data_IF_650786247518
#
_entry.id   IF_650786247518
#
_cell.length_a   1.000
_cell.length_b   1.000
_cell.length_c   1.000
_cell.angle_alpha   90.00
_cell.angle_beta   90.00
_cell.angle_gamma   90.00
#
_symmetry.space_group_name_H-M   'P 1'
#
loop_
_entity.id
_entity.type
_entity.pdbx_description
1 polymer ?
#
# COMPACT_ATOMS: atom_id res chain seq x y z
N UNK A 1 -9.19 -14.58 12.70
CA UNK A 1 -8.21 -14.99 11.61
C UNK A 1 -7.34 -14.12 12.21
N UNK A 2 -6.43 -14.17 12.06
CA UNK A 2 -4.83 -12.78 12.21
C UNK A 2 -4.08 -13.22 11.27
N UNK A 3 -3.76 -12.45 10.81
CA UNK A 3 -2.96 -11.95 9.69
C UNK A 3 -1.46 -12.15 10.46
N UNK A 4 -0.71 -13.16 10.46
CA UNK A 4 0.84 -13.32 10.79
C UNK A 4 1.76 -12.31 10.25
N UNK A 5 1.76 -11.81 8.92
CA UNK A 5 2.53 -10.42 8.55
C UNK A 5 2.44 -9.21 9.52
N UNK A 6 2.20 -9.32 10.21
CA UNK A 6 2.35 -7.57 10.99
C UNK A 6 3.81 -7.57 11.72
N UNK A 7 4.28 -8.52 12.04
CA UNK A 7 5.70 -8.25 12.45
C UNK A 7 6.73 -7.57 11.27
N UNK A 8 6.21 -7.51 9.61
CA UNK A 8 7.04 -7.16 8.57
C UNK A 8 6.86 -5.42 8.55
N UNK A 9 5.98 -4.84 9.95
CA UNK A 9 5.73 -3.68 9.55
C UNK A 9 6.70 -2.77 10.01
N UNK A 10 7.53 -2.02 9.28
CA UNK A 10 8.31 -1.36 9.51
C UNK A 10 8.76 0.53 9.23
N UNK A 11 7.53 0.88 8.52
CA UNK A 11 7.33 1.66 7.82
C UNK A 11 5.56 2.23 7.68
N UNK A 12 5.24 3.15 8.66
CA UNK A 12 3.48 3.71 9.23
C UNK A 12 3.53 4.48 8.15
N UNK A 13 4.33 5.74 8.13
CA UNK A 13 4.06 6.89 7.53
C UNK A 13 5.11 7.45 6.00
N UNK A 14 4.60 8.24 5.16
CA UNK A 14 5.37 8.82 4.28
C UNK A 14 4.70 9.74 3.66
N UNK A 15 5.81 11.08 3.08
CA UNK A 15 5.86 12.19 2.82
C UNK A 15 4.74 12.51 1.44
N UNK A 16 5.50 11.35 0.62
CA UNK A 16 4.74 10.50 -0.60
C UNK A 16 3.37 10.69 -0.98
N UNK A 17 2.99 11.48 -1.55
CA UNK A 17 1.52 11.78 -1.84
C UNK A 17 1.57 11.34 -3.60
N UNK A 18 2.36 10.48 -4.69
CA UNK A 18 2.32 10.22 -5.66
C UNK A 18 2.43 9.12 -5.88
N UNK A 19 2.26 8.24 -7.06
CA UNK A 19 2.72 7.34 -7.71
C UNK A 19 3.61 7.00 -8.63
N UNK A 20 5.21 7.04 -7.89
CA UNK A 20 6.21 7.23 -8.61
C UNK A 20 6.16 7.08 -10.07
N UNK A 21 5.88 5.64 -10.19
CA UNK A 21 5.77 4.76 -11.38
C UNK A 21 4.95 5.38 -12.34
N UNK A 22 3.53 5.68 -11.94
CA UNK A 22 2.64 6.27 -13.21
C UNK A 22 3.17 7.71 -13.11
N UNK A 23 3.73 8.58 -12.58
CA UNK A 23 4.51 9.92 -12.71
C UNK A 23 5.54 9.79 -14.02
N UNK A 24 6.37 8.30 -13.96
CA UNK A 24 7.35 7.99 -14.84
C UNK A 24 6.74 8.09 -16.11
N UNK A 25 5.40 7.14 -16.07
CA UNK A 25 4.80 6.89 -17.26
C UNK A 25 3.31 8.18 -18.09
N UNK A 26 3.93 9.17 -17.22
CA UNK A 26 2.59 10.63 -17.49
C UNK A 26 1.11 9.97 -16.96
N UNK A 27 0.83 8.72 -16.49
CA UNK A 27 -0.38 8.35 -15.92
C UNK A 27 -0.95 9.10 -14.97
N UNK A 28 -2.31 8.83 -14.36
CA UNK A 28 -3.08 9.12 -13.52
C UNK A 28 -2.95 8.12 -12.72
N UNK A 29 -3.93 8.05 -11.24
CA UNK A 29 -4.00 7.21 -10.19
C UNK A 29 -5.35 7.57 -9.49
N UNK A 30 -5.81 6.50 -9.00
CA UNK A 30 -7.17 6.69 -8.48
C UNK A 30 -6.65 7.04 -7.01
N UNK A 31 -6.60 5.97 -6.23
CA UNK A 31 -6.14 6.00 -4.40
C UNK A 31 -4.20 5.86 -4.88
N UNK A 32 -4.03 6.05 -3.52
CA UNK A 32 -2.65 5.54 -3.09
C UNK A 32 -2.42 4.62 -2.54
N UNK A 33 -1.58 3.58 -1.98
CA UNK A 33 -1.22 2.41 -0.98
C UNK A 33 0.15 2.56 -0.81
N UNK A 34 0.45 2.82 0.35
CA UNK A 34 1.72 2.54 1.15
C UNK A 34 2.15 1.17 1.51
N UNK A 35 3.43 0.86 0.79
CA UNK A 35 3.74 -0.71 1.40
C UNK A 35 4.90 -0.25 2.94
N UNK A 36 4.42 -0.96 4.13
CA UNK A 36 4.38 -1.02 5.48
C UNK A 36 5.57 -1.62 5.42
N UNK A 37 6.48 -2.45 4.44
CA UNK A 37 7.66 -2.95 5.06
C UNK A 37 8.73 -2.15 4.30
N UNK A 38 8.63 -1.68 3.18
CA UNK A 38 9.91 -1.03 2.55
C UNK A 38 9.69 0.64 2.33
N UNK A 39 8.15 1.02 2.63
CA UNK A 39 7.67 2.62 1.94
C UNK A 39 7.68 3.21 0.64
N UNK A 40 7.16 1.95 -0.47
CA UNK A 40 7.03 2.17 -1.80
C UNK A 40 5.26 2.54 -1.62
N UNK A 41 5.61 3.50 -2.43
CA UNK A 41 3.90 4.23 -2.39
C UNK A 41 3.39 3.45 -4.17
N UNK A 42 2.15 2.76 -4.03
CA UNK A 42 1.53 2.33 -5.22
C UNK A 42 0.22 2.74 -5.77
N UNK A 43 0.24 2.88 -6.77
CA UNK A 43 -1.63 3.43 -7.17
C UNK A 43 -2.18 1.78 -6.55
N UNK A 44 -3.52 1.58 -6.42
CA UNK A 44 -4.51 1.12 -6.05
C UNK A 44 -4.80 0.12 -7.31
N UNK A 45 -5.64 -0.88 -6.72
CA UNK A 45 -6.17 -1.93 -8.07
C UNK A 45 -7.22 -1.69 -9.04
N UNK A 46 -7.91 -0.09 -8.54
CA UNK A 46 -8.89 0.60 -9.24
C UNK A 46 -8.57 1.41 -10.06
N UNK A 47 -6.66 1.45 -10.12
CA UNK A 47 -5.86 2.46 -10.99
C UNK A 47 -5.76 1.43 -12.37
N UNK A 48 -5.43 2.53 -13.31
CA UNK A 48 -5.33 1.78 -14.98
C UNK A 48 -4.04 0.66 -14.32
N UNK A 49 -3.10 1.07 -13.83
CA UNK A 49 -1.76 0.68 -13.76
C UNK A 49 -1.25 -0.27 -12.50
N UNK A 50 -2.32 -0.37 -11.56
CA UNK A 50 -2.00 -1.34 -10.78
C UNK A 50 -0.79 -1.66 -10.14
N UNK A 51 0.14 -0.01 -9.42
CA UNK A 51 1.18 -0.31 -9.17
C UNK A 51 1.68 -0.90 -7.79
N UNK A 52 0.66 -1.16 -6.91
CA UNK A 52 0.81 -1.46 -5.08
C UNK A 52 0.83 -3.05 -5.84
N UNK A 53 0.21 -3.97 -6.55
CA UNK A 53 -0.52 -5.20 -6.57
C UNK A 53 1.27 -5.31 -7.30
N UNK A 54 1.30 -4.65 -8.28
CA UNK A 54 2.79 -5.67 -8.67
C UNK A 54 3.78 -5.32 -8.06
N UNK A 55 3.84 -4.13 -7.58
CA UNK A 55 5.29 -3.73 -6.40
C UNK A 55 5.10 -5.28 -5.44
N UNK A 56 3.86 -5.75 -4.72
CA UNK A 56 3.33 -6.88 -4.26
C UNK A 56 3.91 -8.06 -4.89
N UNK A 57 3.57 -8.05 -5.92
CA UNK A 57 4.11 -9.83 -6.44
C UNK A 57 5.87 -9.80 -6.95
N UNK A 58 6.44 -8.71 -7.08
CA UNK A 58 7.62 -8.73 -7.20
C UNK A 58 9.03 -8.34 -6.09
N UNK A 59 8.24 -7.31 -4.83
CA UNK A 59 9.21 -7.50 -3.79
C UNK A 59 8.39 -8.64 -2.67
N UNK A 60 7.06 -9.51 -2.86
CA UNK A 60 6.31 -10.24 -1.83
C UNK A 60 6.25 -9.78 -0.09
N UNK A 61 6.17 -7.97 -0.67
CA UNK A 61 5.98 -7.59 0.23
C UNK A 61 4.25 -7.19 0.54
N UNK A 62 3.80 -8.14 1.59
CA UNK A 62 2.45 -8.27 2.24
C UNK A 62 1.49 -7.77 2.08
N UNK A 63 2.18 -6.71 3.43
CA UNK A 63 1.09 -5.43 4.13
C UNK A 63 1.26 -4.10 3.08
N UNK A 64 0.17 -3.39 3.35
CA UNK A 64 -0.04 -2.28 2.20
C UNK A 64 -0.69 -1.53 3.72
N UNK A 65 -0.88 0.08 3.38
CA UNK A 65 -2.08 0.38 4.07
C UNK A 65 -2.52 1.90 3.31
N UNK A 66 -3.92 2.00 2.97
CA UNK A 66 -4.13 3.52 2.38
C UNK A 66 -3.33 4.55 3.13
N UNK A 67 -3.46 5.26 2.03
CA UNK A 67 -3.24 7.07 2.79
C UNK A 67 -3.71 8.43 1.91
N UNK A 68 -4.73 7.90 1.97
CA UNK A 68 -5.93 8.58 1.52
C UNK A 68 -6.40 9.57 2.52
N UNK A 69 -6.78 10.73 2.42
CA UNK A 69 -7.52 11.42 3.66
C UNK A 69 -8.44 10.41 3.93
N UNK A 70 -9.00 10.58 5.51
CA UNK A 70 -9.71 10.17 6.38
C UNK A 70 -9.46 8.39 6.28
N UNK A 71 -8.70 7.29 6.06
CA UNK A 71 -8.66 5.98 5.52
C UNK A 71 -7.19 5.91 6.33
N UNK A 72 -7.61 4.56 7.50
CA UNK A 72 -6.13 4.16 7.95
C UNK A 72 -6.06 3.01 7.70
N UNK A 73 -7.29 2.36 6.81
CA UNK A 73 -6.62 0.45 6.93
C UNK A 73 -5.71 0.19 6.39
N UNK A 74 -5.08 -0.81 6.76
CA UNK A 74 -4.39 -2.29 6.08
C UNK A 74 -4.95 -3.28 5.30
N UNK A 75 -3.88 -3.63 4.59
CA UNK A 75 -4.50 -4.98 3.79
C UNK A 75 -3.49 -5.79 3.42
N UNK A 76 -3.63 -7.38 3.62
CA UNK A 76 -2.85 -8.25 3.44
C UNK A 76 -2.79 -8.71 2.44
N UNK A 77 -2.19 -8.60 1.27
CA UNK A 77 -2.57 -9.57 0.19
C UNK A 77 -2.47 -10.69 0.12
N UNK A 78 -1.80 -11.52 1.14
CA UNK A 78 -1.61 -12.92 1.28
C UNK A 78 -2.34 -13.84 1.86
N UNK A 79 -2.80 -12.54 2.77
CA UNK A 79 -4.16 -13.08 4.15
C UNK A 79 -5.49 -13.41 2.94
N UNK A 80 -5.72 -11.79 1.91
CA UNK A 80 -6.70 -11.57 1.35
C UNK A 80 -7.48 -10.90 2.62
N UNK A 81 -6.75 -10.56 3.54
CA UNK A 81 -8.23 -9.82 4.77
C UNK A 81 -7.36 -8.23 4.88
N UNK A 82 -8.19 -7.36 5.63
CA UNK A 82 -7.85 -6.40 6.83
C UNK A 82 -7.16 -7.05 8.40
N UNK A 83 -5.39 -6.92 8.27
CA UNK A 83 -5.23 -7.12 9.88
C UNK A 83 -5.92 -6.28 10.20
N UNK A 84 -6.05 -5.01 9.92
CA UNK A 84 -6.61 -3.97 11.50
C UNK A 84 -6.17 -2.48 10.66
N UNK A 85 -6.22 -0.93 10.99
CA UNK A 85 -6.19 0.18 10.90
C UNK A 85 -5.15 0.61 11.40
N UNK A 86 -3.97 1.87 11.49
CA UNK A 86 -2.93 2.16 11.87
C UNK A 86 -3.82 3.31 12.02
N UNK A 87 -3.57 3.89 13.76
CA UNK A 87 -4.20 4.92 14.14
C UNK A 87 -3.64 6.24 13.26
N UNK A 88 -3.96 7.10 13.34
CA UNK A 88 -3.70 8.29 12.27
C UNK A 88 -2.84 8.88 13.44
N UNK A 89 -1.93 8.85 13.49
CA UNK A 89 -1.28 9.64 14.59
C UNK A 89 -1.49 11.08 14.25
#
# INVERSE_FOLDING_TARGET
MHCKHKNQISITTTDKHVCEDCVKTGDKWVHLRLCLSCGHVGCCDSSKNKHATKHFKSSTHPLIRSIEPGESWMWCYVDEMSPGELDAA
#
